data_IF_525304804404
#
_entry.id   IF_525304804404
#
_cell.length_a   1.000
_cell.length_b   1.000
_cell.length_c   1.000
_cell.angle_alpha   90.00
_cell.angle_beta   90.00
_cell.angle_gamma   90.00
#
_symmetry.space_group_name_H-M   'P 1'
#
loop_
_entity.id
_entity.type
_entity.pdbx_description
1 polymer ?
#
# COMPACT_ATOMS: atom_id res chain seq x y z
N UNK A 1 5.40 4.71 -14.50
CA UNK A 1 6.68 4.54 -15.52
C UNK A 1 7.09 5.38 -16.67
N UNK A 2 8.41 5.28 -16.89
CA UNK A 2 8.27 6.63 -17.77
C UNK A 2 9.18 6.44 -19.14
N UNK A 3 10.41 5.28 -18.67
CA UNK A 3 10.83 4.78 -19.95
C UNK A 3 11.14 3.21 -19.77
N UNK A 4 11.39 2.52 -20.56
CA UNK A 4 11.35 0.98 -20.89
C UNK A 4 12.81 0.91 -20.83
N UNK A 5 13.34 -0.42 -19.56
CA UNK A 5 14.65 -0.60 -19.47
C UNK A 5 15.55 -1.09 -20.49
N UNK A 6 16.76 -0.86 -20.92
CA UNK A 6 17.76 -1.28 -21.91
C UNK A 6 18.36 -2.35 -21.46
N UNK A 7 18.21 -3.15 -20.63
CA UNK A 7 19.00 -4.04 -20.40
C UNK A 7 17.96 -5.08 -19.72
N UNK A 8 18.28 -6.35 -19.10
CA UNK A 8 17.90 -7.36 -19.06
C UNK A 8 17.37 -7.35 -17.17
N UNK A 9 16.97 -6.25 -16.78
CA UNK A 9 16.80 -6.06 -15.67
C UNK A 9 15.19 -6.51 -15.34
N UNK A 10 14.73 -6.41 -14.32
CA UNK A 10 13.87 -6.95 -13.54
C UNK A 10 13.11 -6.27 -12.72
N UNK A 11 11.86 -5.66 -12.16
CA UNK A 11 11.35 -4.76 -10.90
C UNK A 11 11.62 -5.74 -9.43
N UNK A 12 12.15 -5.50 -8.50
CA UNK A 12 12.54 -6.10 -7.31
C UNK A 12 11.59 -7.25 -7.18
N UNK A 13 10.30 -6.96 -7.09
CA UNK A 13 9.14 -7.99 -6.68
C UNK A 13 9.69 -9.00 -8.19
N UNK A 14 9.84 -8.79 -8.96
CA UNK A 14 9.70 -9.59 -9.69
C UNK A 14 10.71 -10.82 -9.66
N UNK A 15 11.99 -10.25 -9.37
CA UNK A 15 13.12 -11.10 -8.98
C UNK A 15 12.76 -11.84 -7.39
N UNK A 16 11.95 -11.07 -6.95
CA UNK A 16 11.80 -12.14 -5.26
C UNK A 16 10.62 -12.91 -5.92
N UNK A 17 9.54 -12.64 -6.35
CA UNK A 17 8.51 -13.73 -7.23
C UNK A 17 8.88 -15.13 -7.76
N UNK A 18 10.14 -14.80 -8.72
CA UNK A 18 10.91 -15.59 -9.42
C UNK A 18 11.79 -16.31 -7.91
N UNK A 19 12.40 -15.67 -7.03
CA UNK A 19 13.10 -16.36 -6.34
C UNK A 19 12.21 -17.78 -5.35
N UNK A 20 10.98 -16.90 -4.82
CA UNK A 20 9.74 -17.71 -4.02
C UNK A 20 8.91 -18.55 -5.16
N UNK A 21 9.29 -18.83 -5.87
CA UNK A 21 8.58 -19.82 -6.84
C UNK A 21 9.87 -21.29 -6.82
N UNK A 22 11.07 -20.65 -7.61
CA UNK A 22 12.39 -21.75 -7.23
C UNK A 22 12.10 -22.30 -5.96
N UNK A 23 12.40 -21.30 -4.69
CA UNK A 23 11.64 -22.48 -3.66
C UNK A 23 10.70 -23.10 -3.16
N UNK A 24 9.50 -23.38 -4.25
CA UNK A 24 8.41 -24.17 -3.98
C UNK A 24 6.92 -23.51 -3.67
N UNK A 25 7.48 -21.78 -3.60
CA UNK A 25 6.10 -20.97 -3.13
C UNK A 25 5.61 -20.51 -4.44
N UNK A 26 4.72 -20.83 -4.84
CA UNK A 26 4.37 -20.44 -6.79
C UNK A 26 4.02 -18.90 -6.03
N UNK A 27 4.93 -17.51 -6.53
CA UNK A 27 4.18 -16.14 -6.69
C UNK A 27 4.44 -15.63 -7.68
N UNK A 28 3.28 -15.02 -8.03
CA UNK A 28 3.54 -14.30 -9.80
C UNK A 28 2.58 -13.18 -9.31
N UNK A 29 2.54 -11.93 -10.34
CA UNK A 29 2.69 -10.76 -10.12
C UNK A 29 2.17 -10.44 -11.67
N UNK A 30 1.41 -9.22 -12.10
CA UNK A 30 1.67 -8.95 -13.73
C UNK A 30 1.61 -7.25 -13.64
N UNK A 31 1.56 -6.77 -12.38
CA UNK A 31 1.71 -5.80 -12.30
C UNK A 31 2.24 -5.14 -10.52
N UNK A 32 2.40 -3.90 -10.30
CA UNK A 32 2.17 -3.39 -8.85
C UNK A 32 0.95 -3.27 -8.48
N UNK A 33 -0.18 -3.34 -9.52
CA UNK A 33 -1.49 -2.80 -8.64
C UNK A 33 -2.27 -4.05 -8.46
N UNK A 34 -2.04 -4.95 -9.24
CA UNK A 34 -2.45 -6.51 -8.32
C UNK A 34 -1.60 -6.79 -6.68
N UNK A 35 -0.31 -6.72 -6.39
CA UNK A 35 0.36 -6.63 -5.45
C UNK A 35 -0.21 -5.42 -4.57
N UNK A 36 -0.73 -4.26 -4.83
CA UNK A 36 -1.01 -3.04 -3.78
C UNK A 36 -2.47 -3.60 -3.71
N UNK A 37 -3.80 -4.36 -4.57
CA UNK A 37 -4.69 -5.01 -4.35
C UNK A 37 -4.94 -5.60 -3.45
N UNK A 38 -3.81 -6.60 -3.10
CA UNK A 38 -3.76 -7.86 -2.55
C UNK A 38 -3.05 -7.21 -0.68
N UNK A 39 -2.38 -5.74 -1.00
CA UNK A 39 -1.81 -6.04 0.70
C UNK A 39 -3.13 -5.35 1.29
N UNK A 40 -3.07 -4.40 0.21
CA UNK A 40 -4.51 -3.19 0.40
C UNK A 40 -5.95 -4.22 1.56
N UNK A 41 -5.94 -5.47 1.37
CA UNK A 41 -7.11 -6.38 1.34
C UNK A 41 -7.58 -7.09 3.06
N UNK A 42 -5.42 -7.06 2.98
CA UNK A 42 -4.94 -7.59 4.61
C UNK A 42 -4.43 -6.22 5.36
N UNK A 43 -4.58 -5.32 5.05
CA UNK A 43 -4.06 -3.80 5.55
C UNK A 43 -5.64 -3.38 5.71
N UNK A 44 -6.06 -2.77 6.77
CA UNK A 44 -7.67 -2.46 6.98
C UNK A 44 -7.43 -0.72 6.89
N UNK A 45 -6.36 -0.07 7.50
CA UNK A 45 -5.93 0.96 7.28
C UNK A 45 -5.95 1.93 6.30
N UNK A 46 -5.20 1.22 4.96
CA UNK A 46 -5.08 1.41 3.59
C UNK A 46 -5.72 0.65 2.56
N UNK A 47 -7.38 0.16 2.87
CA UNK A 47 -7.91 -0.38 1.90
C UNK A 47 -9.12 0.70 1.25
N UNK A 48 -9.27 1.71 1.66
CA UNK A 48 -9.68 2.65 0.85
C UNK A 48 -8.51 3.24 0.09
N UNK A 49 -7.19 3.39 -0.31
CA UNK A 49 -6.47 3.99 -0.97
C UNK A 49 -6.03 3.58 -1.89
N UNK A 50 -6.72 3.54 -3.32
CA UNK A 50 -6.70 2.58 -4.68
C UNK A 50 -5.89 3.09 -5.19
N UNK A 51 -5.40 2.49 -6.39
CA UNK A 51 -4.36 3.27 -7.17
C UNK A 51 -5.15 4.52 -8.39
N UNK A 52 -6.47 4.36 -8.38
CA UNK A 52 -7.79 5.25 -9.31
C UNK A 52 -7.73 6.11 -8.38
N UNK A 53 -7.91 6.28 -6.98
CA UNK A 53 -7.74 7.62 -5.82
C UNK A 53 -6.70 8.19 -5.71
N UNK A 54 -5.42 7.37 -5.64
CA UNK A 54 -4.17 8.17 -5.82
C UNK A 54 -3.64 8.90 -7.28
N UNK A 55 -4.61 8.34 -8.13
CA UNK A 55 -4.38 9.08 -9.37
C UNK A 55 -5.05 10.19 -9.61
N UNK A 56 -6.59 10.16 -9.00
CA UNK A 56 -7.47 11.24 -9.59
C UNK A 56 -7.25 12.57 -8.29
N UNK A 57 -6.92 12.39 -6.76
CA UNK A 57 -6.55 12.94 -5.90
C UNK A 57 -5.07 13.55 -5.62
N UNK A 58 -4.08 13.03 -6.55
CA UNK A 58 -2.71 13.51 -6.51
C UNK A 58 -2.15 12.95 -5.09
N UNK A 59 -2.84 12.59 -4.02
CA UNK A 59 -2.12 11.77 -2.63
C UNK A 59 -3.61 11.49 -2.10
N UNK A 60 -2.96 10.54 -1.14
CA UNK A 60 -3.95 9.70 -0.15
C UNK A 60 -3.17 9.68 0.94
N UNK A 61 -3.51 10.53 2.09
CA UNK A 61 -3.14 10.33 3.62
C UNK A 61 -3.75 8.88 4.21
N UNK A 62 -2.48 7.81 4.62
CA UNK A 62 -3.23 7.24 5.54
C UNK A 62 -3.38 7.67 6.99
N UNK A 63 -4.22 6.92 7.45
CA UNK A 63 -5.44 5.93 7.43
C UNK A 63 -6.78 6.47 6.48
N UNK A 64 -6.89 5.52 5.35
CA UNK A 64 -8.13 5.58 4.38
C UNK A 64 -8.83 4.26 4.33
N UNK A 65 -9.53 3.78 5.28
CA UNK A 65 -10.26 2.65 5.52
C UNK A 65 -11.25 2.36 4.38
N UNK A 66 -11.78 3.35 4.02
CA UNK A 66 -12.92 2.94 2.92
C UNK A 66 -12.86 3.52 1.44
N UNK A 67 -13.35 3.09 0.67
CA UNK A 67 -13.06 3.72 -0.30
C UNK A 67 -14.14 5.12 -1.17
N UNK A 68 -14.95 5.52 -0.04
CA UNK A 68 -15.14 7.01 0.17
C UNK A 68 -14.30 7.62 0.11
N UNK A 69 -13.78 7.12 1.56
CA UNK A 69 -12.52 7.82 2.36
C UNK A 69 -11.48 8.67 1.63
N UNK A 70 -11.16 9.96 1.45
CA UNK A 70 -10.49 10.77 1.08
C UNK A 70 -9.17 10.13 1.50
N UNK A 71 -8.98 9.81 2.44
CA UNK A 71 -7.82 9.81 3.85
C UNK A 71 -8.24 10.44 5.26
N UNK A 72 -6.72 10.23 6.02
CA UNK A 72 -6.81 11.00 7.18
C UNK A 72 -5.80 12.31 7.02
N UNK A 73 -6.13 13.97 6.97
CA UNK A 73 -5.22 14.21 7.12
C UNK A 73 -4.23 14.67 8.14
N UNK A 74 -4.09 14.28 9.44
CA UNK A 74 -4.23 14.68 10.31
C UNK A 74 -4.20 13.37 11.99
N UNK A 75 -3.73 12.77 12.88
CA UNK A 75 -3.83 11.99 13.73
C UNK A 75 -4.08 12.53 14.70
N UNK A 76 -5.16 11.41 15.83
CA UNK A 76 -5.52 12.25 16.67
C UNK A 76 -6.50 13.47 17.24
N UNK A 77 -7.47 13.16 16.26
CA UNK A 77 -8.73 13.86 15.67
C UNK A 77 -9.17 14.05 17.21
N UNK A 78 -10.16 15.00 18.09
CA UNK A 78 -10.08 14.27 19.52
C UNK A 78 -9.34 14.44 20.63
N UNK A 79 -8.14 14.56 20.86
CA UNK A 79 -7.01 14.20 21.70
C UNK A 79 -7.16 12.14 22.18
N UNK A 80 -7.63 11.61 20.88
CA UNK A 80 -7.57 10.38 21.23
C UNK A 80 -5.62 9.76 20.72
N UNK A 81 -5.25 9.22 21.47
CA UNK A 81 -3.84 9.26 21.09
C UNK A 81 -4.14 7.36 20.91
N UNK A 82 -2.74 6.41 20.24
CA UNK A 82 -2.73 5.37 19.83
C UNK A 82 -2.62 4.56 21.20
N UNK A 83 -1.67 5.33 21.86
CA UNK A 83 -1.15 4.53 23.56
C UNK A 83 -2.86 3.62 24.42
N UNK A 84 -2.30 2.53 24.97
CA UNK A 84 -3.21 2.24 25.45
C UNK A 84 -3.97 3.29 26.34
N UNK A 85 -3.75 4.24 26.84
CA UNK A 85 -4.25 5.10 28.04
C UNK A 85 -5.47 6.29 26.99
N UNK A 86 -4.96 5.89 25.71
CA UNK A 86 -5.40 7.38 24.94
C UNK A 86 -5.17 8.56 24.66
N UNK A 87 -4.21 8.53 26.17
CA UNK A 87 -3.84 9.60 26.01
C UNK A 87 -2.22 10.26 25.70
N UNK A 88 -1.78 11.31 24.96
CA UNK A 88 -0.36 11.40 25.27
C UNK A 88 0.85 11.50 26.47
N UNK A 89 1.87 10.77 26.72
CA UNK A 89 2.75 10.49 27.17
C UNK A 89 3.64 12.09 27.31
N UNK A 90 3.79 12.37 28.45
CA UNK A 90 4.19 13.92 28.65
C UNK A 90 6.27 13.27 29.40
#
# INVERSE_FOLDING_TARGET
>A
KAIEPQYNVKRDWEIISLLASEMGYPMHYEDNQQIWDEMRELCPLFYGATYEKMGELGHVQWPCTSLESQGTPYLYQGNQFTTPSGKGQL
#
